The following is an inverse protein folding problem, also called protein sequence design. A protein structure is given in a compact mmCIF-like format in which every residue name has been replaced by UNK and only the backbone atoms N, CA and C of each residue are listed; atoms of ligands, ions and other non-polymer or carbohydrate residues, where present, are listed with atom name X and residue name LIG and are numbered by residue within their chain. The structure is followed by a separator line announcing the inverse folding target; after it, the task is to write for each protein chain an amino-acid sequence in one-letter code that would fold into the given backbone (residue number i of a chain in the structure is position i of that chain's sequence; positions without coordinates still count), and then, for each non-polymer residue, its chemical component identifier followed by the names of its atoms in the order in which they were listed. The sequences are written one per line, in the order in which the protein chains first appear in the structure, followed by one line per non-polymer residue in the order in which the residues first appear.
data_IF_832222116783
#
_entry.id   IF_832222116783
#
_cell.length_a   1.000
_cell.length_b   1.000
_cell.length_c   1.000
_cell.angle_alpha   90.00
_cell.angle_beta   90.00
_cell.angle_gamma   90.00
#
_symmetry.space_group_name_H-M   'P 1'
#
loop_
_entity.id
_entity.type
_entity.pdbx_description
1 polymer ?
#
# COMPACT_ATOMS: atom_id res chain seq x y z
N UNK A 1 20.55 1.50 13.54
CA UNK A 1 20.91 0.04 12.94
C UNK A 1 21.96 -0.77 12.52
N UNK A 2 22.66 -2.00 12.21
CA UNK A 2 23.59 -2.30 11.74
C UNK A 2 23.01 -2.67 10.22
N UNK A 3 23.26 -2.77 9.26
CA UNK A 3 23.10 -3.66 7.99
C UNK A 3 23.97 -3.49 7.03
N UNK A 4 24.56 -4.89 6.82
CA UNK A 4 25.91 -5.22 5.85
C UNK A 4 26.85 -3.77 6.56
N UNK A 5 27.50 -3.49 5.84
CA UNK A 5 28.72 -2.47 6.53
C UNK A 5 28.32 -1.11 6.92
N UNK A 6 27.04 -0.89 6.83
CA UNK A 6 26.15 0.69 7.52
C UNK A 6 26.06 0.53 8.60
N UNK A 7 26.29 1.54 9.67
CA UNK A 7 25.81 2.02 10.82
C UNK A 7 25.56 3.44 10.80
N UNK A 8 24.24 3.66 10.92
CA UNK A 8 23.32 4.72 11.42
C UNK A 8 21.85 4.49 11.51
N UNK A 9 20.90 5.41 11.33
CA UNK A 9 19.39 5.61 10.75
C UNK A 9 18.86 4.46 10.08
N UNK A 10 18.06 4.27 10.26
CA UNK A 10 17.15 3.46 8.52
C UNK A 10 16.84 4.92 7.80
N UNK A 11 16.44 5.92 7.90
CA UNK A 11 16.14 6.73 7.01
C UNK A 11 17.35 7.10 6.29
N UNK A 12 18.76 7.56 7.06
CA UNK A 12 20.26 7.87 6.47
C UNK A 12 20.51 7.01 5.33
N UNK A 13 19.90 5.41 5.72
CA UNK A 13 20.39 4.19 5.23
C UNK A 13 19.54 3.98 3.78
N UNK A 14 18.42 4.23 3.84
CA UNK A 14 17.40 4.53 3.08
C UNK A 14 17.72 5.33 1.94
N UNK A 15 18.18 6.60 2.37
CA UNK A 15 18.08 7.82 1.71
C UNK A 15 19.70 7.37 0.60
N UNK A 16 20.78 6.78 1.32
CA UNK A 16 21.89 6.68 0.80
C UNK A 16 21.24 5.82 -0.12
N UNK A 17 20.27 4.28 -0.40
CA UNK A 17 20.34 3.71 -1.57
C UNK A 17 19.05 3.89 -2.34
N UNK A 18 18.55 5.35 -1.69
CA UNK A 18 17.81 5.97 -3.18
C UNK A 18 18.58 6.80 -3.89
N UNK A 19 19.75 7.57 -3.35
CA UNK A 19 20.67 8.20 -4.14
C UNK A 19 21.67 7.28 -5.07
N UNK A 20 21.82 6.07 -4.24
CA UNK A 20 22.40 4.91 -5.47
C UNK A 20 21.91 4.26 -6.65
N UNK A 21 20.17 4.33 -6.46
CA UNK A 21 19.54 3.93 -7.21
C UNK A 21 19.42 4.91 -8.54
N UNK A 22 18.99 6.71 -8.31
CA UNK A 22 19.29 7.22 -8.95
C UNK A 22 20.58 7.65 -9.99
N UNK A 23 21.75 7.51 -9.38
CA UNK A 23 23.08 7.30 -9.90
C UNK A 23 23.00 6.60 -11.02
N UNK A 24 22.90 5.06 -10.44
CA UNK A 24 22.84 3.47 -11.47
C UNK A 24 21.56 3.77 -12.70
N UNK A 25 20.58 3.50 -12.10
CA UNK A 25 19.42 3.64 -13.03
C UNK A 25 19.28 4.56 -13.76
N UNK A 26 19.63 5.91 -13.72
CA UNK A 26 19.67 7.22 -13.99
C UNK A 26 17.95 8.12 -14.27
N UNK A 27 17.38 7.74 -13.01
CA UNK A 27 16.42 8.33 -13.00
C UNK A 27 16.40 9.47 -11.73
N UNK A 28 15.18 9.99 -11.33
CA UNK A 28 14.91 10.91 -10.37
C UNK A 28 13.83 10.37 -9.53
N UNK A 29 14.08 9.75 -8.14
CA UNK A 29 12.58 9.80 -7.23
C UNK A 29 12.23 10.88 -6.83
N UNK A 30 10.70 10.66 -7.23
CA UNK A 30 9.66 11.35 -6.98
C UNK A 30 9.07 12.11 -5.66
N UNK A 31 9.08 10.10 -5.02
CA UNK A 31 8.43 9.55 -3.60
C UNK A 31 9.08 8.52 -3.32
N UNK A 32 9.28 8.50 -2.07
CA UNK A 32 9.94 7.33 -1.11
C UNK A 32 9.20 6.93 0.09
N UNK A 33 8.63 5.64 0.41
CA UNK A 33 7.56 5.68 1.57
C UNK A 33 8.08 4.22 1.96
N UNK A 34 7.39 4.08 3.33
CA UNK A 34 7.70 2.91 4.06
C UNK A 34 6.71 2.37 4.01
N UNK A 35 5.98 0.84 3.36
CA UNK A 35 4.99 -0.13 3.34
C UNK A 35 4.91 -1.34 4.15
N UNK A 36 3.32 -2.18 3.59
CA UNK A 36 3.49 -3.58 4.13
C UNK A 36 3.33 -2.82 6.02
N UNK A 37 3.81 -3.74 6.87
CA UNK A 37 3.27 -3.94 7.92
C UNK A 37 3.86 -3.18 8.93
N UNK A 38 4.99 -2.16 8.42
CA UNK A 38 5.68 -1.06 9.53
C UNK A 38 4.62 -0.03 8.56
N UNK A 39 4.15 -0.08 7.64
CA UNK A 39 3.54 1.70 7.44
C UNK A 39 2.21 1.29 8.19
N UNK A 40 1.83 0.29 8.51
CA UNK A 40 0.50 -0.09 8.77
C UNK A 40 0.47 -0.08 10.16
N UNK A 41 1.64 0.01 10.97
CA UNK A 41 1.77 0.16 12.67
C UNK A 41 1.35 -0.94 13.62
N UNK A 42 1.82 -1.78 12.59
CA UNK A 42 1.98 -3.35 13.35
C UNK A 42 3.31 -4.61 13.41
N UNK A 43 4.46 -3.66 12.81
CA UNK A 43 5.65 -4.32 12.70
C UNK A 43 5.83 -5.37 13.95
N UNK A 44 6.28 -6.64 13.76
CA UNK A 44 7.30 -6.86 14.64
C UNK A 44 8.82 -6.83 14.68
N UNK A 45 9.65 -6.67 15.92
CA UNK A 45 11.05 -6.14 15.64
C UNK A 45 11.64 -7.01 14.37
N UNK A 46 11.04 -7.85 13.93
CA UNK A 46 11.45 -9.11 13.02
C UNK A 46 11.05 -8.66 11.42
N UNK A 47 10.42 -8.03 11.23
CA UNK A 47 9.55 -7.22 9.81
C UNK A 47 10.51 -6.78 9.34
N UNK A 48 10.83 -7.15 7.91
CA UNK A 48 11.23 -6.68 6.94
C UNK A 48 11.03 -4.88 6.59
N UNK A 49 12.04 -4.25 6.18
CA UNK A 49 11.28 -2.41 5.56
C UNK A 49 11.00 -2.86 3.88
N UNK A 50 10.25 -2.39 3.94
CA UNK A 50 9.53 -2.91 2.51
C UNK A 50 9.20 -1.08 2.13
N UNK A 51 10.37 -1.03 1.22
CA UNK A 51 10.78 0.90 0.42
C UNK A 51 9.84 0.75 -0.79
N UNK A 52 9.09 1.55 -1.02
CA UNK A 52 8.17 1.78 -2.08
C UNK A 52 8.67 3.26 -2.63
N UNK A 53 8.64 3.35 -3.85
CA UNK A 53 9.02 4.22 -4.68
C UNK A 53 8.26 4.95 -5.80
N UNK A 54 8.43 6.35 -6.47
CA UNK A 54 7.82 6.33 -7.72
C UNK A 54 8.78 6.89 -8.06
N UNK A 55 9.59 7.20 -9.50
CA UNK A 55 10.26 7.73 -9.92
C UNK A 55 10.34 8.07 -11.54
N UNK A 56 10.63 8.83 -12.11
CA UNK A 56 10.57 9.45 -13.55
C UNK A 56 12.21 9.27 -14.35
N UNK A 57 12.23 8.86 -15.45
CA UNK A 57 13.28 8.72 -16.24
C UNK A 57 13.32 10.05 -17.34
N UNK A 58 14.51 9.84 -17.62
CA UNK A 58 14.80 10.67 -19.31
C UNK A 58 13.69 10.55 -20.41
N UNK A 59 13.18 11.93 -20.84
CA UNK A 59 12.40 11.76 -22.17
C UNK A 59 12.49 10.61 -22.75
N UNK A 60 13.79 10.65 -23.36
CA UNK A 60 14.43 9.96 -24.44
C UNK A 60 14.46 8.57 -24.46
N UNK A 61 13.43 8.20 -22.52
CA UNK A 61 13.96 6.68 -22.35
C UNK A 61 12.57 6.53 -22.86
N UNK A 62 11.75 6.85 -22.68
CA UNK A 62 10.00 6.91 -23.08
C UNK A 62 9.97 6.86 -24.59
N UNK A 63 10.98 7.35 -25.56
CA UNK A 63 10.59 7.66 -27.01
C UNK A 63 11.62 6.51 -27.54
N UNK A 64 12.44 5.50 -27.10
CA UNK A 64 13.30 4.33 -27.56
C UNK A 64 12.09 3.31 -27.86
N UNK A 65 12.98 2.61 -28.84
CA UNK A 65 12.02 1.35 -29.72
C UNK A 65 11.66 0.50 -28.89
N UNK A 66 12.83 0.35 -27.75
CA UNK A 66 12.58 -0.73 -27.27
C UNK A 66 12.35 -0.71 -26.01
N UNK A 67 11.13 -1.31 -25.46
CA UNK A 67 10.15 -1.47 -24.10
C UNK A 67 11.52 -1.12 -22.85
N UNK A 68 11.40 -0.04 -22.58
CA UNK A 68 11.96 -0.14 -21.08
C UNK A 68 11.30 -0.61 -19.87
N UNK A 69 11.87 -1.19 -18.92
CA UNK A 69 11.04 -1.92 -17.75
C UNK A 69 10.62 -1.14 -16.95
N UNK A 70 9.31 -0.87 -16.53
CA UNK A 70 8.84 0.30 -15.84
C UNK A 70 8.72 -0.02 -14.27
N UNK A 71 9.33 -0.84 -13.89
CA UNK A 71 9.97 -1.56 -12.26
C UNK A 71 11.62 -1.04 -12.02
N UNK A 72 11.80 -0.78 -10.76
CA UNK A 72 13.22 -0.83 -10.38
C UNK A 72 13.24 -1.95 -9.31
N UNK A 73 14.02 -3.21 -9.19
CA UNK A 73 13.81 -3.57 -7.67
C UNK A 73 15.44 -3.54 -7.00
N UNK A 74 15.63 -3.44 -5.76
CA UNK A 74 16.87 -2.93 -5.30
C UNK A 74 17.10 -3.45 -3.81
N UNK A 75 18.07 -4.17 -3.83
CA UNK A 75 18.45 -5.09 -2.62
C UNK A 75 17.30 -5.42 -1.66
N UNK A 76 16.63 -6.61 -2.48
CA UNK A 76 15.69 -7.90 -2.29
C UNK A 76 16.31 -9.07 -1.25
N UNK A 77 16.75 -8.29 0.08
CA UNK A 77 16.77 -9.53 1.13
C UNK A 77 16.10 -9.38 2.10
N UNK A 78 16.16 -9.96 3.35
CA UNK A 78 15.49 -10.47 4.28
C UNK A 78 15.52 -8.90 5.20
N UNK A 79 16.57 -8.08 4.83
CA UNK A 79 16.09 -6.53 5.79
C UNK A 79 15.47 -5.87 5.03
N UNK A 80 16.14 -5.31 4.03
CA UNK A 80 15.70 -4.48 2.74
C UNK A 80 14.69 -4.69 1.82
N UNK A 81 13.31 -4.73 1.33
CA UNK A 81 12.76 -4.66 0.15
C UNK A 81 12.38 -3.26 -0.98
N UNK A 82 13.52 -2.97 -1.77
CA UNK A 82 12.96 -1.76 -2.04
C UNK A 82 12.85 -1.65 -4.09
N UNK A 83 11.36 -1.47 -3.71
CA UNK A 83 10.36 -1.20 -5.00
C UNK A 83 10.35 0.18 -5.33
N UNK A 84 10.41 0.15 -7.10
CA UNK A 84 10.44 0.99 -7.43
C UNK A 84 9.28 1.51 -9.09
N UNK A 85 8.12 2.14 -8.93
CA UNK A 85 7.48 2.44 -10.21
C UNK A 85 7.56 3.41 -11.06
N UNK A 86 8.05 3.03 -12.10
CA UNK A 86 8.23 3.85 -13.10
C UNK A 86 6.67 5.22 -13.04
N UNK A 87 7.01 6.33 -13.56
CA UNK A 87 5.66 7.20 -13.65
C UNK A 87 4.82 7.30 -14.56
N UNK A 88 4.97 6.99 -14.96
CA UNK A 88 4.04 6.07 -16.83
C UNK A 88 3.03 4.83 -15.71
N UNK A 89 4.03 4.26 -15.45
CA UNK A 89 3.33 3.18 -14.38
C UNK A 89 1.62 3.48 -13.09
N UNK A 90 2.76 4.36 -12.58
CA UNK A 90 2.09 5.16 -10.99
C UNK A 90 0.99 5.57 -11.95
N UNK A 91 0.58 6.45 -13.00
CA UNK A 91 -0.31 6.99 -13.32
C UNK A 91 -1.30 5.80 -14.27
N UNK A 92 -1.20 5.38 -14.76
CA UNK A 92 -1.66 3.83 -14.93
C UNK A 92 -2.35 3.50 -14.19
N UNK A 93 -1.73 3.53 -13.34
CA UNK A 93 -2.10 2.34 -12.11
C UNK A 93 -3.14 3.31 -11.10
N UNK A 94 -2.88 4.67 -11.37
CA UNK A 94 -4.57 5.81 -10.94
C UNK A 94 -5.07 5.95 -11.78
N UNK A 95 -5.16 5.21 -12.60
CA UNK A 95 -6.35 5.05 -14.00
C UNK A 95 -7.40 4.02 -13.42
N UNK A 96 -6.17 2.97 -12.99
CA UNK A 96 -6.97 1.64 -12.56
C UNK A 96 -7.43 1.92 -11.03
N UNK A 97 -7.47 2.67 -10.68
CA UNK A 97 -8.05 2.88 -8.81
C UNK A 97 -6.95 1.93 -8.05
N UNK A 98 -5.60 1.53 -8.36
CA UNK A 98 -5.28 0.20 -7.96
C UNK A 98 -5.05 0.72 -6.65
N UNK A 99 -5.40 -0.23 -5.63
CA UNK A 99 -5.08 0.66 -4.26
C UNK A 99 -3.76 0.76 -3.39
N UNK A 100 -3.13 -0.56 -3.82
CA UNK A 100 -1.66 -0.40 -3.66
C UNK A 100 -0.77 0.92 -3.46
N UNK A 101 -0.95 1.79 -4.94
CA UNK A 101 -0.84 3.06 -4.93
C UNK A 101 -1.19 3.95 -4.38
N UNK A 102 -2.45 4.36 -4.10
CA UNK A 102 -2.95 5.17 -2.46
C UNK A 102 -2.65 4.39 -1.52
N UNK A 103 -1.89 3.56 -1.02
CA UNK A 103 -1.53 2.95 0.00
C UNK A 103 -0.50 3.70 0.03
N UNK A 104 0.44 3.44 -1.26
CA UNK A 104 1.80 4.35 -1.16
C UNK A 104 1.95 6.01 -0.64
N UNK A 105 0.86 5.98 -1.74
CA UNK A 105 1.00 7.67 -1.80
C UNK A 105 0.35 8.52 -0.45
N UNK A 106 -0.30 7.56 0.15
CA UNK A 106 -0.78 7.80 1.77
C UNK A 106 -0.08 7.34 2.62
N UNK A 107 1.44 7.15 2.54
CA UNK A 107 1.70 6.29 4.06
C UNK A 107 2.26 7.67 4.64
N UNK A 108 2.12 7.09 6.02
CA UNK A 108 2.69 7.75 7.17
C UNK A 108 3.83 8.17 7.01
N UNK A 109 4.54 7.13 6.95
CA UNK A 109 6.41 7.12 7.44
C UNK A 109 6.61 7.31 5.50
N UNK A 110 7.45 8.79 5.26
CA UNK A 110 8.03 9.42 3.78
C UNK A 110 9.32 9.44 4.69
N UNK A 111 10.27 8.88 3.60
CA UNK A 111 11.43 8.76 3.81
C UNK A 111 12.14 9.98 2.46
N UNK A 112 10.95 10.59 1.32
CA UNK A 112 11.80 11.03 0.30
C UNK A 112 10.07 11.90 -0.55
N UNK A 113 9.74 12.82 -0.86
CA UNK A 113 8.59 13.59 -1.13
C UNK A 113 9.29 15.14 -2.36
N UNK A 114 9.23 14.35 -3.30
CA UNK A 114 9.23 16.45 -4.25
C UNK A 114 7.63 17.16 -4.02
N UNK A 115 8.03 18.43 -4.59
CA UNK A 115 6.67 19.08 -4.48
C UNK A 115 5.84 18.45 -5.84
N UNK A 116 6.34 18.16 -6.80
CA UNK A 116 6.32 17.49 -8.22
C UNK A 116 4.80 16.40 -8.05
N UNK A 117 5.36 15.65 -6.86
CA UNK A 117 4.79 13.99 -6.62
C UNK A 117 3.52 14.93 -5.57
N UNK A 118 3.68 15.42 -4.65
CA UNK A 118 2.34 16.29 -4.07
C UNK A 118 1.25 16.67 -5.41
N UNK A 119 1.79 17.56 -6.50
CA UNK A 119 1.07 18.08 -7.46
C UNK A 119 0.74 16.95 -8.08
N UNK A 120 1.03 15.96 -8.61
CA UNK A 120 0.53 15.35 -9.20
C UNK A 120 -0.46 13.97 -8.30
N UNK A 121 -0.07 13.46 -7.34
CA UNK A 121 -0.71 12.87 -6.49
C UNK A 121 -2.31 13.43 -6.13
N UNK A 122 -2.15 14.72 -6.02
CA UNK A 122 -2.99 16.07 -5.51
C UNK A 122 -4.01 15.81 -7.09
N UNK A 123 -3.82 15.53 -7.67
CA UNK A 123 -4.38 16.19 -9.33
C UNK A 123 -5.10 14.63 -9.60
N UNK A 124 -4.52 13.45 -9.13
CA UNK A 124 -4.78 12.22 -9.79
C UNK A 124 -5.45 11.43 -8.48
N UNK A 125 -5.80 12.12 -7.55
CA UNK A 125 -6.35 11.75 -6.15
C UNK A 125 -7.88 11.27 -6.83
N UNK A 126 -8.56 12.26 -7.64
CA UNK A 126 -9.59 11.80 -8.18
C UNK A 126 -9.86 10.81 -9.17
N UNK A 127 -9.08 9.99 -9.58
CA UNK A 127 -8.97 8.73 -10.17
C UNK A 127 -9.49 7.53 -9.39
N UNK A 128 -9.91 7.88 -8.00
CA UNK A 128 -10.04 6.49 -6.83
C UNK A 128 -11.60 5.98 -7.46
N UNK A 129 -11.68 4.51 -7.81
CA UNK A 129 -12.79 4.20 -7.94
C UNK A 129 -13.36 3.46 -6.58
N UNK A 130 -14.32 3.43 -6.11
CA UNK A 130 -15.03 2.77 -4.99
C UNK A 130 -15.06 1.12 -5.80
N UNK A 131 -15.48 0.79 -6.32
CA UNK A 131 -15.36 -0.29 -6.97
C UNK A 131 -14.48 -1.24 -7.19
N UNK A 132 -13.39 -0.57 -8.18
CA UNK A 132 -12.06 -1.14 -8.46
C UNK A 132 -11.41 -1.43 -6.70
N UNK A 133 -11.36 -0.43 -6.00
CA UNK A 133 -10.69 -0.32 -4.56
C UNK A 133 -11.18 -1.52 -3.66
N UNK A 134 -12.64 -1.17 -3.72
CA UNK A 134 -13.52 -2.79 -2.56
C UNK A 134 -12.64 -3.95 -3.34
N UNK A 135 -12.71 -4.17 -4.84
CA UNK A 135 -12.78 -5.61 -5.35
C UNK A 135 -11.21 -5.79 -5.21
N UNK A 136 -10.04 -4.59 -5.06
CA UNK A 136 -8.85 -5.31 -4.55
C UNK A 136 -9.08 -5.72 -3.14
N UNK A 137 -9.09 -4.92 -2.30
CA UNK A 137 -9.65 -5.68 -0.97
C UNK A 137 -10.07 -6.58 -0.33
N UNK A 138 -11.23 -6.71 -1.16
CA UNK A 138 -12.27 -8.04 -1.20
C UNK A 138 -11.18 -9.38 -1.77
N UNK A 139 -10.64 -9.24 -2.66
CA UNK A 139 -9.79 -9.92 -3.74
C UNK A 139 -8.50 -10.45 -2.33
N UNK A 140 -8.10 -9.55 -2.01
CA UNK A 140 -7.00 -9.73 -1.11
C UNK A 140 -7.20 -10.51 0.16
N UNK A 141 -8.19 -10.21 0.99
CA UNK A 141 -9.12 -10.67 2.31
C UNK A 141 -9.25 -12.52 2.15
N UNK A 142 -10.29 -12.67 0.90
CA UNK A 142 -10.17 -13.80 -0.03
C UNK A 142 -9.41 -14.92 0.19
N UNK A 143 -8.41 -14.18 -0.66
CA UNK A 143 -7.31 -15.25 -1.26
C UNK A 143 -6.78 -15.65 0.18
N UNK A 144 -5.91 -14.59 0.75
CA UNK A 144 -5.61 -14.53 2.53
C UNK A 144 -6.18 -15.39 3.39
N UNK A 145 -7.33 -15.60 4.10
CA UNK A 145 -8.17 -16.27 4.18
C UNK A 145 -8.58 -17.80 3.91
N UNK A 146 -8.69 -17.83 2.92
CA UNK A 146 -9.05 -19.58 2.21
C UNK A 146 -7.23 -19.92 2.42
N UNK A 147 -6.34 -19.33 2.31
CA UNK A 147 -4.78 -19.87 2.05
C UNK A 147 -4.68 -19.98 3.68
N UNK A 148 -4.46 -19.16 4.45
CA UNK A 148 -4.07 -19.38 5.92
C UNK A 148 -4.81 -19.40 6.56
N UNK A 149 -5.82 -19.26 6.80
CA UNK A 149 -7.17 -19.09 8.20
C UNK A 149 -8.11 -20.54 8.40
N UNK A 150 -8.06 -21.25 7.21
CA UNK A 150 -8.73 -22.31 7.54
C UNK A 150 -8.89 -23.66 8.25
N UNK A 151 -7.39 -23.69 8.73
CA UNK A 151 -6.89 -24.77 9.68
C UNK A 151 -7.81 -24.79 10.98
N UNK A 152 -7.28 -25.32 12.17
CA UNK A 152 -7.66 -24.81 13.47
C UNK A 152 -6.66 -24.79 14.35
N UNK A 153 -4.87 -24.12 13.72
CA UNK A 153 -3.77 -23.72 14.14
C UNK A 153 -3.61 -22.91 12.82
N UNK A 154 -3.30 -21.31 13.22
CA UNK A 154 -3.43 -20.21 12.35
C UNK A 154 -1.82 -19.56 12.83
N UNK A 155 -1.57 -18.75 11.75
CA UNK A 155 -0.42 -18.10 12.38
C UNK A 155 -1.03 -16.50 12.29
N UNK A 156 -1.11 -16.17 14.03
CA UNK A 156 -1.84 -15.01 14.14
C UNK A 156 -1.59 -13.58 13.06
N UNK A 157 -0.10 -13.50 12.72
CA UNK A 157 0.35 -12.54 11.64
C UNK A 157 -0.53 -12.23 10.62
N UNK A 158 -1.04 -13.61 9.73
CA UNK A 158 -2.03 -13.80 9.03
C UNK A 158 -3.71 -13.17 9.08
N UNK A 159 -4.01 -13.19 10.17
CA UNK A 159 -5.31 -12.45 10.46
C UNK A 159 -5.12 -11.22 9.72
N UNK A 160 -3.72 -10.42 10.01
CA UNK A 160 -3.78 -8.78 10.03
C UNK A 160 -3.87 -8.97 8.77
N UNK A 161 -3.61 -9.27 7.54
CA UNK A 161 -3.52 -9.59 6.41
C UNK A 161 -4.82 -9.55 5.54
N UNK A 162 -5.79 -10.42 6.72
CA UNK A 162 -7.31 -10.31 6.14
C UNK A 162 -8.25 -9.55 6.44
N UNK A 163 -7.69 -9.22 7.90
CA UNK A 163 -9.01 -8.59 8.77
C UNK A 163 -8.71 -6.75 8.22
N UNK A 164 -7.44 -6.55 8.34
CA UNK A 164 -7.16 -5.08 7.88
C UNK A 164 -7.72 -5.00 6.21
N UNK A 165 -7.92 -5.37 5.01
CA UNK A 165 -8.38 -5.13 3.90
C UNK A 165 -10.02 -5.53 4.05
N UNK A 166 -10.76 -6.36 4.71
CA UNK A 166 -12.13 -6.60 5.04
C UNK A 166 -12.65 -5.37 6.06
N UNK A 167 -12.03 -4.28 7.04
CA UNK A 167 -12.52 -3.41 7.30
C UNK A 167 -11.75 -2.03 6.33
N UNK A 168 -10.60 -2.18 5.45
CA UNK A 168 -10.91 -1.54 3.83
C UNK A 168 -12.20 -1.29 3.38
N UNK A 169 -12.87 -2.81 2.99
CA UNK A 169 -14.17 -2.69 2.20
C UNK A 169 -14.90 -2.13 3.13
N UNK A 170 -15.20 -2.36 4.35
CA UNK A 170 -16.04 -1.36 5.77
C UNK A 170 -16.21 0.17 5.26
N UNK A 171 -14.87 0.53 5.36
CA UNK A 171 -14.32 1.81 5.28
C UNK A 171 -14.37 2.57 3.73
N UNK A 172 -14.54 1.97 2.88
CA UNK A 172 -14.74 2.56 1.07
C UNK A 172 -16.08 2.35 0.97
N UNK A 173 -17.34 1.09 1.93
CA UNK A 173 -18.43 1.52 1.48
C UNK A 173 -19.05 2.61 2.45
N UNK A 174 -18.78 2.86 3.21
CA UNK A 174 -19.39 4.16 3.90
C UNK A 174 -18.64 5.36 3.70
N UNK A 175 -17.21 5.96 3.29
CA UNK A 175 -16.86 6.76 3.36
C UNK A 175 -16.56 7.16 1.71
N UNK A 176 -16.36 6.26 0.85
CA UNK A 176 -15.90 6.37 -0.78
C UNK A 176 -14.79 7.21 -1.06
N UNK A 177 -13.92 6.44 -0.26
CA UNK A 177 -12.29 7.36 -0.24
C UNK A 177 -11.15 5.90 0.14
N UNK A 178 -9.57 6.21 0.07
CA UNK A 178 -9.22 5.37 0.60
C UNK A 178 -8.96 4.83 2.24
N UNK A 179 -8.50 3.86 2.76
CA UNK A 179 -8.85 3.94 3.73
C UNK A 179 -7.44 4.47 4.52
N UNK A 180 -7.33 4.51 6.30
CA UNK A 180 -6.15 5.00 6.49
C UNK A 180 -5.25 3.91 6.30
N UNK A 181 -4.15 4.41 6.02
CA UNK A 181 -2.86 3.27 5.86
C UNK A 181 -2.80 2.77 7.18
N UNK A 182 -2.59 3.30 8.77
CA UNK A 182 -2.49 2.83 10.05
C UNK A 182 -3.69 2.00 10.55
N UNK A 183 -3.25 0.76 10.59
CA UNK A 183 -4.36 -0.13 11.01
C UNK A 183 -5.30 0.58 12.35
N UNK A 184 -4.48 1.06 13.71
CA UNK A 184 -5.13 1.74 14.55
C UNK A 184 -6.30 2.71 14.17
N UNK A 185 -6.13 3.52 13.03
CA UNK A 185 -7.02 4.51 12.34
C UNK A 185 -8.17 3.63 12.10
N UNK A 186 -7.99 3.03 10.93
CA UNK A 186 -8.56 2.19 10.48
C UNK A 186 -9.89 1.50 11.39
N UNK A 187 -9.09 0.76 12.48
CA UNK A 187 -9.58 0.09 13.58
C UNK A 187 -10.44 0.73 14.11
N UNK A 188 -9.89 1.99 14.64
CA UNK A 188 -11.08 3.18 15.04
C UNK A 188 -12.11 3.67 14.55
N UNK A 189 -12.02 4.00 13.34
CA UNK A 189 -13.18 4.28 12.57
C UNK A 189 -13.95 3.17 11.96
N UNK A 190 -13.97 2.00 11.90
CA UNK A 190 -14.71 0.93 11.64
C UNK A 190 -15.57 -0.19 12.41
N UNK A 191 -14.70 0.10 14.11
CA UNK A 191 -14.91 -1.04 15.08
C UNK A 191 -15.16 -0.04 16.84
N UNK A 192 -14.95 1.46 16.44
CA UNK A 192 -14.67 2.41 17.63
C UNK A 192 -15.83 3.03 17.87
N UNK A 193 -16.97 2.98 17.52
CA UNK A 193 -18.33 3.59 18.02
C UNK A 193 -18.65 1.97 18.66
N UNK A 194 -19.25 2.59 19.79
CA UNK A 194 -19.89 2.02 20.85
C UNK A 194 -21.36 2.27 21.18
N UNK A 195 -21.98 2.31 20.12
CA UNK A 195 -23.62 1.90 19.46
C UNK A 195 -23.51 0.76 17.92
N UNK A 196 -22.46 0.32 18.14
CA UNK A 196 -22.27 -0.71 17.15
C UNK A 196 -22.70 -1.79 17.69
N UNK A 197 -23.38 -3.06 16.81
CA UNK A 197 -23.62 -4.42 17.04
C UNK A 197 -22.39 -4.79 18.71
N UNK A 198 -23.07 -5.89 19.57
CA UNK A 198 -22.42 -6.56 20.05
C UNK A 198 -21.52 -7.29 19.53
N UNK A 199 -21.59 -7.78 18.67
CA UNK A 199 -20.40 -8.30 16.93
C UNK A 199 -19.61 -7.49 17.07
N UNK A 200 -19.24 -6.19 16.80
CA UNK A 200 -18.37 -5.53 16.61
C UNK A 200 -17.29 -5.30 17.66
N UNK A 201 -18.47 -4.83 18.98
CA UNK A 201 -17.43 -5.14 20.11
C UNK A 201 -16.67 -6.34 20.79
N UNK A 202 -17.06 -7.48 20.13
CA UNK A 202 -16.67 -8.70 20.31
C UNK A 202 -15.09 -9.41 19.30
N UNK A 203 -15.81 -8.64 18.03
CA UNK A 203 -14.30 -8.64 16.90
C UNK A 203 -12.97 -7.61 17.26
N UNK A 204 -13.37 -6.39 18.08
CA UNK A 204 -12.02 -5.04 18.34
C UNK A 204 -11.78 -5.82 19.64
N UNK A 205 -12.44 -6.35 20.62
CA UNK A 205 -11.58 -7.11 21.51
C UNK A 205 -10.56 -8.49 21.20
N UNK A 206 -10.90 -8.89 20.32
CA UNK A 206 -10.07 -10.01 19.85
C UNK A 206 -9.00 -9.62 18.66
N UNK A 207 -9.13 -8.30 17.96
CA UNK A 207 -8.07 -7.93 17.63
C UNK A 207 -6.72 -7.35 18.29
N UNK A 208 -7.55 -6.16 19.59
CA UNK A 208 -6.80 -5.84 20.03
C UNK A 208 -5.95 -6.97 20.88
N UNK A 209 -6.57 -8.05 21.09
CA UNK A 209 -6.00 -9.48 21.94
C UNK A 209 -4.82 -9.97 21.21
N UNK A 210 -5.37 -9.84 19.87
CA UNK A 210 -3.74 -10.53 18.42
C UNK A 210 -2.47 -8.99 18.35
N UNK A 211 -3.23 -8.12 18.80
CA UNK A 211 -1.79 -6.73 19.06
C UNK A 211 -1.34 -7.01 20.44
N UNK A 212 -1.81 -7.45 21.19
CA UNK A 212 -1.01 -7.75 22.40
C UNK A 212 0.32 -8.83 22.27
N UNK A 213 -0.58 -9.96 21.90
CA UNK A 213 0.13 -11.47 21.65
C UNK A 213 1.38 -11.15 20.33
N UNK A 214 1.01 -10.32 19.59
CA UNK A 214 1.94 -10.24 18.32
C UNK A 214 2.99 -9.05 19.12
N UNK A 215 2.61 -8.29 19.92
CA UNK A 215 3.91 -7.24 20.52
C UNK A 215 4.73 -7.58 21.46
N UNK A 216 4.30 -9.20 22.19
CA UNK A 216 5.22 -10.11 23.15
C UNK A 216 5.59 -11.15 22.39
N UNK A 217 5.51 -12.09 21.02
CA UNK A 217 5.83 -12.60 20.34
C UNK A 217 6.37 -12.70 18.89
N UNK A 218 7.84 -13.36 18.58
CA UNK A 218 8.29 -12.89 17.05
C UNK A 218 6.97 -13.56 16.24
N UNK A 219 7.24 -12.93 15.05
CA UNK A 219 6.51 -13.69 13.42
C UNK A 219 5.81 -14.68 13.57
N UNK A 220 6.08 -15.82 14.53
CA UNK A 220 6.03 -17.00 14.27
C UNK A 220 5.19 -17.18 14.94
N UNK A 221 4.64 -16.63 15.94
CA UNK A 221 3.45 -16.27 16.64
C UNK A 221 1.92 -17.47 16.28
N UNK A 222 2.02 -18.55 16.32
CA UNK A 222 0.76 -19.56 16.00
C UNK A 222 -0.27 -19.60 16.74
N UNK A 223 -1.82 -20.42 17.07
CA UNK A 223 -2.38 -20.62 17.77
C UNK A 223 -4.14 -21.42 17.53
N UNK A 224 -4.80 -21.53 18.26
CA UNK A 224 -6.01 -21.54 17.98
C UNK A 224 -6.34 -20.73 16.87
N UNK A 225 -7.38 -20.97 15.77
CA UNK A 225 -8.53 -20.12 15.01
C UNK A 225 -9.06 -19.44 16.50
N UNK A 226 -9.58 -18.19 15.73
CA UNK A 226 -10.32 -17.46 16.58
C UNK A 226 -11.54 -16.98 16.16
N UNK A 227 -12.42 -18.13 16.21
CA UNK A 227 -14.12 -18.46 15.92
C UNK A 227 -14.66 -17.13 15.94
N UNK A 228 -14.30 -15.97 16.92
CA UNK A 228 -15.07 -14.59 16.81
C UNK A 228 -14.48 -13.76 15.26
N UNK A 229 -13.52 -14.04 15.18
CA UNK A 229 -12.80 -13.23 13.79
C UNK A 229 -13.06 -14.06 12.46
N UNK A 230 -13.09 -15.50 12.24
CA UNK A 230 -13.69 -16.34 11.11
C UNK A 230 -14.94 -15.57 11.14
N UNK A 231 -15.82 -16.24 11.48
CA UNK A 231 -17.07 -15.67 11.77
C UNK A 231 -17.66 -14.42 11.09
N UNK A 232 -17.28 -13.59 11.48
CA UNK A 232 -16.89 -11.85 11.25
C UNK A 232 -16.15 -11.79 9.69
N UNK A 233 -14.98 -12.25 9.34
CA UNK A 233 -14.73 -12.30 8.07
C UNK A 233 -15.59 -12.93 7.23
N UNK A 234 -16.10 -14.14 7.84
CA UNK A 234 -17.06 -14.69 6.44
C UNK A 234 -18.09 -14.14 5.86
N UNK A 235 -18.65 -13.52 7.40
CA UNK A 235 -19.90 -12.74 7.12
C UNK A 235 -19.65 -11.53 6.02
N UNK A 236 -18.25 -10.68 6.37
CA UNK A 236 -18.11 -9.64 6.07
C UNK A 236 -17.58 -9.84 4.35
N UNK A 237 -17.01 -10.92 4.22
CA UNK A 237 -16.26 -11.37 2.69
C UNK A 237 -17.82 -11.60 1.56
N UNK A 238 -19.04 -11.95 2.37
CA UNK A 238 -19.72 -12.15 1.88
C UNK A 238 -20.44 -11.25 1.47
N UNK A 239 -21.19 -10.61 2.56
CA UNK A 239 -21.05 -9.26 2.17
C UNK A 239 -20.50 -8.06 1.31
N UNK A 240 -19.53 -8.10 1.05
CA UNK A 240 -18.47 -7.32 0.55
C UNK A 240 -18.83 -7.47 -1.01
N UNK A 241 -19.11 -8.99 -1.14
CA UNK A 241 -19.15 -9.90 -2.44
C UNK A 241 -20.72 -9.39 -3.52
N UNK A 242 -21.95 -9.58 -2.38
CA UNK A 242 -23.26 -9.16 -2.71
C UNK A 242 -23.36 -7.57 -3.19
N UNK A 243 -22.47 -6.57 -2.90
CA UNK A 243 -22.29 -5.03 -2.96
C UNK A 243 -21.66 -5.12 -4.21
N UNK A 244 -20.46 -5.88 -4.14
CA UNK A 244 -19.55 -5.71 -5.50
C UNK A 244 -20.16 -6.17 -6.57
N UNK A 245 -21.61 -7.28 -6.58
CA UNK A 245 -21.86 -8.04 -8.10
C UNK A 245 -22.66 -6.73 -8.47
N UNK A 246 -23.43 -6.13 -7.29
CA UNK A 246 -24.77 -5.02 -8.14
C UNK A 246 -24.15 -3.55 -7.81
N UNK A 247 -22.70 -3.20 -7.75
CA UNK A 247 -22.10 -1.96 -8.51
C UNK A 247 -21.52 -1.48 -9.38
N UNK A 248 -21.90 -0.65 -9.80
CA UNK A 248 -21.32 0.24 -11.10
C UNK A 248 -19.81 0.29 -11.24
N UNK A 249 -19.36 0.05 -12.55
CA UNK A 249 -17.97 0.57 -12.92
C UNK A 249 -18.00 2.08 -12.44
N UNK A 250 -17.24 2.63 -11.75
CA UNK A 250 -17.14 3.96 -11.02
C UNK A 250 -16.00 4.55 -11.68
N UNK A 251 -15.24 4.24 -12.81
CA UNK A 251 -13.58 4.53 -12.63
C UNK A 251 -13.75 5.45 -13.93
N UNK A 252 -13.04 6.56 -13.86
CA UNK A 252 -12.97 7.26 -14.90
C UNK A 252 -12.31 6.78 -15.97
N UNK A 253 -12.97 7.23 -17.23
CA UNK A 253 -12.87 6.56 -18.21
C UNK A 253 -11.50 7.34 -19.37
N UNK A 254 -11.50 9.37 -18.93
CA UNK A 254 -10.59 9.82 -19.38
C UNK A 254 -9.41 9.75 -19.04
N UNK A 255 -8.10 9.45 -19.97
CA UNK A 255 -6.73 9.78 -19.93
C UNK A 255 -6.67 11.45 -19.81
N UNK A 256 -6.88 12.42 -19.85
CA UNK A 256 -6.19 13.82 -20.84
C UNK A 256 -5.40 14.24 -19.25
N UNK A 257 -6.08 14.05 -17.86
CA UNK A 257 -5.25 14.51 -16.54
C UNK A 257 -4.06 14.32 -16.45
N UNK A 258 -4.08 12.66 -16.67
CA UNK A 258 -2.64 11.62 -16.00
C UNK A 258 -1.97 12.32 -17.84
N UNK A 259 -2.40 11.95 -19.02
CA UNK A 259 -1.13 12.18 -19.61
C UNK A 259 -0.52 13.70 -19.69
N UNK A 260 -1.31 14.64 -19.61
CA UNK A 260 -0.99 15.68 -18.94
C UNK A 260 -0.12 16.16 -17.85
N UNK A 261 0.07 15.27 -16.72
CA UNK A 261 0.47 15.40 -15.78
C UNK A 261 2.07 13.95 -16.11
N UNK A 262 1.88 13.56 -16.78
CA UNK A 262 3.19 12.53 -17.55
C UNK A 262 3.98 13.56 -18.42
N UNK A 263 3.34 14.40 -19.09
CA UNK A 263 4.32 15.12 -20.22
C UNK A 263 4.77 16.33 -19.27
N UNK A 264 4.05 16.96 -18.28
CA UNK A 264 4.38 18.14 -17.58
C UNK A 264 5.81 17.61 -16.46
N UNK A 265 6.11 16.36 -16.26
CA UNK A 265 6.93 16.17 -15.55
C UNK A 265 7.80 15.09 -15.73
N UNK A 266 7.72 14.67 -16.76
CA UNK A 266 9.03 13.96 -17.64
C UNK A 266 9.94 15.20 -18.65
N UNK A 267 9.09 15.90 -19.30
CA UNK A 267 10.01 17.29 -19.72
C UNK A 267 10.45 18.26 -18.70
N UNK A 268 10.13 18.35 -17.40
CA UNK A 268 11.12 19.44 -16.71
C UNK A 268 12.02 19.20 -15.97
N UNK A 269 12.45 17.87 -16.65
CA UNK A 269 14.01 16.98 -16.01
C UNK A 269 14.87 17.61 -17.04
N UNK A 270 14.44 18.29 -18.03
CA UNK A 270 15.58 19.28 -19.17
C UNK A 270 15.17 20.60 -18.83
N UNK A 271 15.11 21.68 -18.47
CA UNK A 271 15.64 22.51 -17.91
C UNK A 271 16.68 23.07 -17.60
N UNK A 272 17.46 22.57 -17.05
CA UNK A 272 18.68 22.87 -16.72
C UNK A 272 19.75 21.90 -17.87
N UNK A 273 19.57 21.52 -18.71
CA UNK A 273 19.91 20.91 -19.77
C UNK A 273 19.73 21.36 -21.66
N UNK A 274 19.75 22.42 -21.71
CA UNK A 274 20.27 23.33 -22.88
C UNK A 274 19.77 22.30 -24.44
N UNK A 275 18.66 22.53 -24.53
CA UNK A 275 17.74 22.53 -26.28
C UNK A 275 18.38 23.61 -26.75
N UNK A 276 19.77 23.10 -27.79
CA UNK A 276 20.19 23.96 -29.10
C UNK A 276 18.90 23.66 -29.97
#
# INVERSE_FOLDING_TARGET
MRYKDFEGTLEDLVEQKLQEIEEKEHVRILHAVESGSRSWGFASPDSDYDVRFIYVRRPEDYLKLEPVRDVIEWELDETLDINGWDLQKALRQYHRSNSTLFEWSNSPVVYRTTEEWKQIHQEASPYFSVKASMYHYYGTAKSNFMEFLQGDTVKYKKYFYVIRPVLACLWIEEHACPPPVLFSELMEAVLGDQSQKDEYRKVRQAVERLLEIKALTPESGAGARIEVLNCFIEEQLEHSKKLLDTMKDDRTDSWETLDRLFLEHVCKGNAEGRIL
#
